data_IF_231795111292
#
_entry.id   IF_231795111292
#
_cell.length_a   1.000
_cell.length_b   1.000
_cell.length_c   1.000
_cell.angle_alpha   90.00
_cell.angle_beta   90.00
_cell.angle_gamma   90.00
#
_symmetry.space_group_name_H-M   'P 1'
#
loop_
_entity.id
_entity.type
_entity.pdbx_description
1 polymer ?
#
# COMPACT_ATOMS: atom_id res chain seq x y z
N UNK A 1 29.57 -50.40 28.19
CA UNK A 1 28.32 -51.15 27.05
C UNK A 1 26.56 -50.24 27.86
N UNK A 2 26.34 -50.46 28.91
CA UNK A 2 25.35 -49.51 28.94
C UNK A 2 25.41 -47.92 29.41
N UNK A 3 26.52 -47.88 29.87
CA UNK A 3 26.80 -45.97 29.54
C UNK A 3 26.96 -45.82 27.89
N UNK A 4 27.52 -46.39 26.95
CA UNK A 4 27.43 -46.20 25.33
C UNK A 4 26.35 -46.44 25.02
N UNK A 5 25.23 -46.80 25.11
CA UNK A 5 23.91 -46.91 24.90
C UNK A 5 23.47 -45.45 25.31
N UNK A 6 23.45 -45.26 26.79
CA UNK A 6 22.83 -43.99 26.94
C UNK A 6 22.84 -42.46 26.39
N UNK A 7 24.53 -42.60 25.87
CA UNK A 7 25.67 -41.52 25.65
C UNK A 7 24.95 -41.63 23.91
N UNK A 8 24.51 -42.64 23.58
CA UNK A 8 24.39 -42.39 21.89
C UNK A 8 22.57 -42.22 21.33
N UNK A 9 22.09 -42.65 22.74
CA UNK A 9 20.45 -42.32 22.80
C UNK A 9 19.96 -40.71 23.31
N UNK A 10 21.27 -40.01 23.77
CA UNK A 10 21.28 -38.74 23.95
C UNK A 10 21.92 -38.13 22.62
N UNK A 11 22.80 -38.53 22.36
CA UNK A 11 23.33 -37.70 20.91
C UNK A 11 22.64 -37.73 20.21
N UNK A 12 21.19 -38.90 19.67
CA UNK A 12 20.86 -38.42 18.92
C UNK A 12 19.84 -37.68 18.98
N UNK A 13 18.97 -37.61 20.19
CA UNK A 13 17.61 -36.79 20.81
C UNK A 13 18.33 -35.80 20.41
N UNK A 14 19.57 -35.29 20.86
CA UNK A 14 20.72 -33.51 20.83
C UNK A 14 20.37 -33.30 19.47
N UNK A 15 20.99 -34.58 18.99
CA UNK A 15 20.88 -33.89 17.47
C UNK A 15 19.31 -33.42 16.83
N UNK A 16 18.44 -34.18 16.62
CA UNK A 16 17.31 -34.52 16.44
C UNK A 16 16.65 -32.81 16.79
N UNK A 17 16.55 -32.52 18.00
CA UNK A 17 16.50 -31.14 18.82
C UNK A 17 17.10 -30.45 18.05
N UNK A 18 18.64 -30.52 17.61
CA UNK A 18 19.45 -29.28 17.12
C UNK A 18 18.93 -29.17 15.44
N UNK A 19 19.02 -29.88 14.85
CA UNK A 19 18.14 -30.10 13.52
C UNK A 19 16.75 -29.40 13.51
N UNK A 20 16.03 -29.90 14.28
CA UNK A 20 14.60 -29.19 14.35
C UNK A 20 14.65 -27.93 14.78
N UNK A 21 15.10 -27.33 15.68
CA UNK A 21 15.13 -25.95 16.01
C UNK A 21 15.67 -25.06 14.48
N UNK A 22 17.27 -25.68 14.26
CA UNK A 22 17.60 -25.05 12.97
C UNK A 22 15.99 -24.75 11.97
N UNK A 23 15.50 -26.06 11.33
CA UNK A 23 14.83 -26.13 10.65
C UNK A 23 13.37 -25.57 10.88
N UNK A 24 13.18 -24.81 12.04
CA UNK A 24 11.93 -24.16 12.78
C UNK A 24 12.42 -22.67 11.79
N UNK A 25 14.02 -22.09 12.91
CA UNK A 25 14.47 -20.60 12.50
C UNK A 25 14.68 -20.47 11.08
N UNK A 26 15.17 -21.26 10.18
CA UNK A 26 15.35 -21.18 8.92
C UNK A 26 14.12 -20.90 8.03
N UNK A 27 12.73 -21.59 8.47
CA UNK A 27 11.32 -21.63 7.58
C UNK A 27 10.89 -20.26 8.21
N UNK A 28 11.12 -19.45 9.57
CA UNK A 28 10.21 -18.64 10.12
C UNK A 28 11.25 -17.28 9.28
N UNK A 29 12.43 -17.78 9.27
CA UNK A 29 13.49 -16.29 8.58
C UNK A 29 12.99 -15.90 7.13
N UNK A 30 12.73 -17.33 6.87
CA UNK A 30 12.34 -17.38 5.18
C UNK A 30 10.74 -17.18 4.44
N UNK A 31 9.59 -17.39 5.67
CA UNK A 31 8.51 -17.29 5.47
C UNK A 31 7.74 -16.10 4.49
N UNK A 32 8.55 -14.85 4.87
CA UNK A 32 8.08 -13.19 4.36
C UNK A 32 8.40 -13.68 3.13
N UNK A 33 9.51 -13.71 2.79
CA UNK A 33 9.94 -14.05 1.68
C UNK A 33 9.29 -15.38 0.55
N UNK A 34 9.34 -16.25 0.66
CA UNK A 34 8.31 -16.91 0.28
C UNK A 34 7.02 -16.73 0.21
N UNK A 35 6.03 -16.29 0.49
CA UNK A 35 4.66 -15.65 0.54
C UNK A 35 4.90 -14.75 -0.42
N UNK A 36 5.79 -13.67 -0.39
CA UNK A 36 6.28 -12.54 -1.62
C UNK A 36 6.61 -13.31 -2.79
N UNK A 37 7.38 -14.04 -3.08
CA UNK A 37 7.38 -15.24 -3.89
C UNK A 37 6.30 -15.54 -4.79
N UNK A 38 5.29 -16.52 -3.89
CA UNK A 38 4.37 -17.29 -3.96
C UNK A 38 2.99 -16.28 -4.44
N UNK A 39 3.21 -15.05 -4.04
CA UNK A 39 1.91 -13.96 -4.60
C UNK A 39 2.24 -13.69 -6.13
N UNK A 40 3.70 -13.60 -6.07
CA UNK A 40 3.90 -12.85 -7.22
C UNK A 40 4.00 -14.26 -8.50
N UNK A 41 4.35 -15.10 -8.03
CA UNK A 41 3.75 -16.22 -9.02
C UNK A 41 2.90 -16.51 -9.64
N UNK A 42 1.81 -16.14 -8.94
CA UNK A 42 0.46 -16.32 -8.49
C UNK A 42 -0.21 -15.50 -9.41
N UNK A 43 0.12 -14.11 -9.85
CA UNK A 43 -0.29 -12.94 -10.17
C UNK A 43 0.00 -13.09 -11.82
N UNK A 44 1.43 -13.85 -11.95
CA UNK A 44 1.96 -13.75 -13.19
C UNK A 44 1.24 -14.99 -14.10
N UNK A 45 1.35 -16.26 -13.14
CA UNK A 45 0.57 -16.95 -13.68
C UNK A 45 -0.52 -16.61 -14.59
N UNK A 46 -1.62 -15.93 -13.69
CA UNK A 46 -2.90 -15.10 -13.96
C UNK A 46 -2.23 -14.39 -15.30
N UNK A 47 -1.48 -13.56 -15.08
CA UNK A 47 -1.44 -12.71 -16.61
C UNK A 47 -1.40 -13.37 -17.63
N UNK A 48 -0.57 -14.42 -17.71
CA UNK A 48 -0.19 -15.76 -18.49
C UNK A 48 -1.23 -16.45 -19.06
N UNK A 49 -1.97 -17.29 -18.55
CA UNK A 49 -3.28 -17.68 -18.26
C UNK A 49 -4.34 -16.66 -19.47
N UNK A 50 -4.35 -15.44 -19.38
CA UNK A 50 -5.08 -14.06 -19.33
C UNK A 50 -4.69 -13.59 -20.77
N UNK A 51 -3.54 -14.16 -21.11
CA UNK A 51 -2.88 -12.92 -22.11
C UNK A 51 -2.87 -11.93 -22.08
N UNK A 52 -1.90 -11.35 -20.73
CA UNK A 52 -2.39 -9.96 -20.61
C UNK A 52 -1.33 -9.12 -21.38
N UNK A 53 -1.08 -8.20 -22.17
CA UNK A 53 0.22 -7.08 -22.41
C UNK A 53 0.82 -6.74 -21.50
N UNK A 54 2.63 -6.78 -22.10
CA UNK A 54 3.60 -7.10 -20.98
C UNK A 54 3.44 -5.55 -19.87
N UNK A 55 2.93 -4.53 -20.55
CA UNK A 55 2.91 -3.51 -19.81
C UNK A 55 1.47 -3.02 -18.81
N UNK A 56 0.37 -3.71 -18.77
CA UNK A 56 0.05 -4.72 -17.69
C UNK A 56 0.65 -5.55 -17.05
N UNK A 57 1.63 -6.30 -16.87
CA UNK A 57 2.00 -7.35 -16.46
C UNK A 57 2.93 -6.56 -15.50
N UNK A 58 3.84 -5.85 -16.16
CA UNK A 58 5.36 -4.50 -15.47
C UNK A 58 4.25 -3.94 -14.37
N UNK A 59 3.21 -3.06 -14.56
CA UNK A 59 2.34 -2.52 -13.79
C UNK A 59 1.71 -2.94 -12.29
N UNK A 60 0.95 -4.42 -12.74
CA UNK A 60 1.06 -5.64 -11.76
C UNK A 60 2.32 -5.50 -10.85
N UNK A 61 3.26 -6.08 -11.25
CA UNK A 61 4.36 -6.67 -10.68
C UNK A 61 5.38 -5.50 -9.90
N UNK A 62 4.84 -4.54 -10.01
CA UNK A 62 5.37 -2.51 -9.90
C UNK A 62 4.62 -2.40 -8.45
N UNK A 63 3.49 -2.66 -8.72
CA UNK A 63 2.37 -2.45 -7.70
C UNK A 63 2.51 -3.35 -6.57
N UNK A 64 2.47 -4.78 -7.06
CA UNK A 64 3.05 -5.74 -5.96
C UNK A 64 4.46 -6.10 -5.13
N UNK A 65 5.24 -5.00 -5.79
CA UNK A 65 6.80 -4.69 -5.79
C UNK A 65 6.64 -4.21 -4.74
N UNK A 66 5.87 -2.64 -4.74
CA UNK A 66 5.89 -1.78 -3.91
C UNK A 66 5.21 -2.01 -1.87
N UNK A 67 4.21 -3.47 -2.81
CA UNK A 67 3.11 -3.12 -1.58
C UNK A 67 3.95 -4.14 -0.47
N UNK A 68 4.95 -5.12 -1.62
CA UNK A 68 5.86 -6.14 -0.39
C UNK A 68 6.89 -4.76 0.44
N UNK A 69 7.53 -4.17 -0.14
CA UNK A 69 8.48 -3.36 0.05
C UNK A 69 8.02 -2.46 1.41
N UNK A 70 6.81 -1.82 1.28
CA UNK A 70 6.09 -1.15 1.95
C UNK A 70 6.09 -2.28 3.21
N UNK A 71 5.03 -3.13 3.19
CA UNK A 71 5.07 -4.27 4.11
C UNK A 71 6.10 -4.77 5.34
N UNK A 72 7.17 -4.98 4.38
CA UNK A 72 8.64 -5.49 4.57
C UNK A 72 9.39 -4.78 5.53
N UNK A 73 9.48 -3.32 5.09
CA UNK A 73 9.81 -1.86 6.45
C UNK A 73 9.16 -1.71 6.91
N UNK A 74 7.87 -2.99 7.73
CA UNK A 74 7.31 -2.16 8.94
C UNK A 74 6.08 -1.24 8.94
N UNK A 75 5.86 -0.70 7.76
CA UNK A 75 4.40 -0.36 7.29
C UNK A 75 3.31 -1.69 6.96
N UNK A 76 3.17 -2.63 7.92
CA UNK A 76 2.33 -2.96 7.96
C UNK A 76 0.83 -2.17 8.93
N UNK A 77 0.63 -1.05 8.27
CA UNK A 77 0.70 0.19 9.36
C UNK A 77 -0.90 -0.50 9.24
N UNK A 78 -1.97 -0.65 8.12
CA UNK A 78 -3.38 -0.62 8.23
C UNK A 78 -3.67 -2.07 8.94
N UNK A 79 -3.42 -2.91 8.58
CA UNK A 79 -3.57 -4.38 9.52
C UNK A 79 -3.06 -4.72 10.82
N UNK A 80 -1.55 -3.96 11.24
CA UNK A 80 -1.60 -3.87 12.55
C UNK A 80 -2.40 -3.17 13.31
N UNK A 81 -3.05 -1.67 12.66
CA UNK A 81 -3.62 -0.40 13.34
C UNK A 81 -5.26 -0.60 13.61
N UNK A 82 -5.31 -1.81 12.50
CA UNK A 82 -6.61 -2.31 13.06
C UNK A 82 -7.20 -3.27 14.08
N UNK A 83 -6.01 -3.93 14.52
CA UNK A 83 -5.77 -4.63 15.71
C UNK A 83 -5.94 -3.91 16.78
N UNK A 84 -5.73 -2.64 16.95
CA UNK A 84 -5.81 -1.70 17.73
C UNK A 84 -6.93 -0.92 18.29
N UNK A 85 -7.50 -0.78 19.41
CA UNK A 85 -8.57 -0.12 19.60
C UNK A 85 -8.85 1.03 19.42
N UNK A 86 -9.73 1.39 18.85
CA UNK A 86 -10.44 2.32 18.05
C UNK A 86 -10.20 3.82 18.84
N UNK A 87 -10.13 4.05 19.94
CA UNK A 87 -9.36 5.18 20.86
C UNK A 87 -8.08 5.34 20.45
N UNK A 88 -7.17 3.95 19.85
CA UNK A 88 -5.45 4.49 20.23
C UNK A 88 -5.75 4.74 18.59
N UNK A 89 -6.39 4.12 18.06
CA UNK A 89 -6.42 4.27 16.14
C UNK A 89 -6.67 5.83 15.85
N UNK A 90 -7.50 6.21 16.29
CA UNK A 90 -7.86 7.80 16.28
C UNK A 90 -6.82 8.36 16.97
N UNK A 91 -6.33 8.19 17.74
CA UNK A 91 -5.39 9.30 18.33
C UNK A 91 -4.03 9.47 17.84
N UNK A 92 -3.61 8.01 16.73
CA UNK A 92 -2.82 8.09 16.13
C UNK A 92 -2.87 8.66 14.56
N UNK A 93 -4.16 8.38 14.27
CA UNK A 93 -4.12 9.19 12.76
C UNK A 93 -4.62 10.70 13.36
N UNK A 94 -5.02 10.99 13.86
CA UNK A 94 -5.29 12.57 14.02
C UNK A 94 -3.35 12.97 14.33
N UNK A 95 -2.87 12.55 15.05
CA UNK A 95 -1.56 13.13 15.37
C UNK A 95 -0.97 12.83 14.04
N UNK A 96 -0.80 12.23 12.94
CA UNK A 96 0.02 12.09 12.10
C UNK A 96 -0.92 12.73 10.67
N UNK A 97 -2.15 13.33 10.93
CA UNK A 97 -2.50 13.74 9.94
C UNK A 97 -3.64 14.73 9.85
N UNK A 98 -3.46 15.43 10.88
CA UNK A 98 -4.32 16.76 11.30
C UNK A 98 -3.91 17.82 10.56
N UNK A 99 -2.16 18.04 10.81
CA UNK A 99 -1.63 19.21 10.16
C UNK A 99 -2.04 18.99 8.76
N UNK A 100 -2.10 18.04 8.49
CA UNK A 100 -2.28 17.82 6.57
C UNK A 100 -3.15 18.40 6.34
N UNK A 101 -4.32 17.49 6.65
CA UNK A 101 -5.84 17.90 6.65
C UNK A 101 -6.65 19.03 7.06
N UNK A 102 -6.19 19.83 8.33
CA UNK A 102 -6.56 20.95 8.07
C UNK A 102 -5.68 22.22 7.67
N UNK A 103 -5.15 21.55 6.13
CA UNK A 103 -4.23 22.43 5.56
C UNK A 103 -5.29 22.91 4.30
N UNK A 104 -5.64 21.47 3.84
CA UNK A 104 -6.57 21.30 2.54
C UNK A 104 -7.67 22.44 2.59
N UNK A 105 -7.73 22.71 0.83
CA UNK A 105 -8.82 23.73 0.90
C UNK A 105 -9.92 23.17 0.90
N UNK A 106 -10.73 22.20 1.01
CA UNK A 106 -12.17 21.58 1.18
C UNK A 106 -12.18 21.47 2.55
N UNK A 107 -11.07 21.26 3.32
CA UNK A 107 -11.74 21.31 4.86
C UNK A 107 -11.44 22.73 5.70
N UNK A 108 -10.83 23.77 5.45
CA UNK A 108 -10.53 24.63 5.57
C UNK A 108 -11.84 25.62 6.61
N UNK A 109 -11.66 25.87 8.17
CA UNK A 109 -12.73 26.68 8.54
C UNK A 109 -13.77 25.34 9.27
N UNK A 110 -13.62 24.16 8.73
CA UNK A 110 -14.38 23.39 9.53
C UNK A 110 -14.02 23.29 11.07
N UNK A 111 -14.58 22.97 12.22
CA UNK A 111 -14.71 22.63 13.37
C UNK A 111 -13.46 21.46 13.56
N UNK A 112 -12.24 21.57 14.63
CA UNK A 112 -11.55 20.20 14.66
C UNK A 112 -12.09 19.57 15.74
N UNK A 113 -13.55 19.33 16.15
CA UNK A 113 -14.32 18.26 16.45
C UNK A 113 -14.55 17.28 15.62
N UNK A 114 -15.13 17.71 13.69
CA UNK A 114 -15.28 17.40 13.02
C UNK A 114 -14.07 16.57 12.31
N UNK A 115 -13.07 17.00 12.09
CA UNK A 115 -11.72 16.74 11.76
C UNK A 115 -11.93 15.90 12.54
N UNK A 116 -11.69 15.44 14.15
CA UNK A 116 -11.55 14.47 14.75
C UNK A 116 -12.37 13.69 14.52
N UNK A 117 -13.51 13.35 13.92
CA UNK A 117 -14.23 12.40 13.67
C UNK A 117 -14.32 11.73 12.35
N UNK A 118 -13.53 12.36 11.22
CA UNK A 118 -13.15 12.67 10.10
C UNK A 118 -11.61 11.40 9.75
N UNK A 119 -10.91 12.43 10.46
CA UNK A 119 -9.67 11.81 10.24
C UNK A 119 -9.58 10.18 9.89
N UNK A 120 -10.19 9.42 11.37
CA UNK A 120 -9.46 8.35 11.41
C UNK A 120 -10.43 7.48 10.59
N UNK A 121 -11.46 7.87 9.88
CA UNK A 121 -12.00 6.77 8.79
C UNK A 121 -11.27 7.57 7.64
N UNK A 122 -10.29 8.11 7.36
CA UNK A 122 -9.25 7.97 6.18
C UNK A 122 -8.47 7.00 5.95
N UNK A 123 -8.04 6.47 5.25
CA UNK A 123 -7.22 5.25 4.46
C UNK A 123 -6.13 5.72 4.04
N UNK A 124 -4.92 5.38 4.46
CA UNK A 124 -3.66 5.94 3.78
C UNK A 124 -3.79 4.97 2.24
N UNK A 125 -2.91 5.62 1.14
CA UNK A 125 -3.07 4.15 -0.14
C UNK A 125 -1.73 4.82 -0.94
N UNK A 126 -0.61 4.11 -0.80
CA UNK A 126 0.51 3.94 -1.46
C UNK A 126 0.31 3.63 -2.96
N UNK A 127 0.97 4.54 -4.06
CA UNK A 127 1.01 4.34 -5.06
C UNK A 127 2.20 4.25 -5.41
N UNK A 128 3.01 3.41 -6.23
CA UNK A 128 4.03 3.50 -7.60
C UNK A 128 4.29 4.86 -8.31
N UNK A 129 4.93 5.07 -8.59
CA UNK A 129 5.18 6.33 -9.25
C UNK A 129 5.12 5.25 -11.03
N UNK A 130 4.66 6.82 -11.77
CA UNK A 130 3.88 6.14 -13.18
C UNK A 130 2.52 5.43 -13.33
N UNK A 131 1.76 5.57 -12.26
CA UNK A 131 0.40 4.69 -12.32
C UNK A 131 -0.49 5.77 -12.20
N UNK A 132 -2.07 5.26 -12.92
CA UNK A 132 -2.61 6.29 -13.11
C UNK A 132 -4.07 6.14 -12.12
N UNK A 133 -3.87 7.23 -10.75
CA UNK A 133 -4.90 6.78 -9.54
C UNK A 133 -6.08 6.86 -9.96
N UNK A 134 -6.59 8.30 -10.82
CA UNK A 134 -7.76 8.85 -11.67
C UNK A 134 -7.84 8.50 -13.07
N UNK A 135 -8.86 8.02 -13.37
CA UNK A 135 -8.51 8.04 -14.93
C UNK A 135 -9.85 8.92 -15.01
N UNK A 136 -9.79 9.57 -16.39
CA UNK A 136 -10.89 10.04 -17.20
C UNK A 136 -12.06 10.46 -17.51
N UNK A 137 -13.25 10.41 -16.98
CA UNK A 137 -14.65 9.99 -17.01
C UNK A 137 -14.93 9.03 -16.78
N UNK A 138 -13.80 8.04 -15.72
CA UNK A 138 -14.14 7.41 -14.30
C UNK A 138 -15.12 8.24 -13.75
N UNK A 139 -16.87 7.79 -13.21
CA UNK A 139 -16.87 7.75 -11.83
C UNK A 139 -16.54 7.40 -10.53
N UNK A 140 -15.60 8.23 -10.12
CA UNK A 140 -15.02 8.23 -8.93
C UNK A 140 -16.07 8.35 -7.58
N UNK A 141 -16.14 7.42 -6.80
CA UNK A 141 -16.34 7.19 -5.24
C UNK A 141 -15.54 7.86 -4.36
N UNK A 142 -14.57 8.13 -4.65
CA UNK A 142 -13.52 8.53 -3.55
C UNK A 142 -12.49 9.89 -4.33
N UNK A 143 -12.27 10.63 -3.10
CA UNK A 143 -11.36 11.51 -3.61
C UNK A 143 -10.04 11.72 -2.59
N UNK A 144 -8.62 12.34 -2.64
CA UNK A 144 -7.26 11.74 -2.68
C UNK A 144 -6.78 13.22 -2.28
N UNK A 145 -6.02 13.06 -1.18
CA UNK A 145 -5.59 13.99 -0.70
C UNK A 145 -3.78 13.75 -0.50
N UNK A 146 -2.94 14.25 -1.74
CA UNK A 146 -1.60 14.20 -1.74
C UNK A 146 -1.06 14.64 -0.36
N UNK A 147 -0.31 12.87 0.36
CA UNK A 147 0.13 13.47 1.91
C UNK A 147 2.27 13.78 1.25
N UNK A 148 2.87 13.09 0.32
CA UNK A 148 3.79 13.42 -0.25
C UNK A 148 3.94 12.79 -1.80
N UNK A 149 5.05 13.45 -2.17
CA UNK A 149 4.82 13.45 -3.42
C UNK A 149 3.64 14.07 -3.97
N UNK A 150 4.43 13.67 -5.89
CA UNK A 150 3.50 14.70 -6.56
C UNK A 150 2.73 13.89 -7.70
N UNK A 151 2.06 14.82 -8.33
CA UNK A 151 1.00 13.34 -9.46
C UNK A 151 0.49 14.61 -10.94
N UNK A 152 0.80 14.05 -11.98
CA UNK A 152 0.65 14.84 -12.84
C UNK A 152 -0.91 15.18 -13.67
N UNK A 153 -1.34 16.19 -13.73
CA UNK A 153 -2.62 16.08 -14.37
C UNK A 153 -2.77 15.93 -15.78
N UNK A 154 -3.71 14.90 -16.24
CA UNK A 154 -3.70 14.39 -17.55
C UNK A 154 -4.60 14.79 -18.56
N UNK A 155 -5.12 15.47 -19.67
CA UNK A 155 -6.16 15.13 -20.34
C UNK A 155 -5.94 14.50 -21.78
N UNK A 156 -6.92 14.17 -22.01
CA UNK A 156 -6.55 13.36 -23.41
C UNK A 156 -7.05 14.34 -24.26
N UNK A 157 -6.56 14.78 -25.39
CA UNK A 157 -6.61 15.62 -25.83
C UNK A 157 -6.39 14.75 -27.50
N UNK A 158 -6.86 14.85 -28.45
CA UNK A 158 -6.97 13.83 -29.89
C UNK A 158 -6.30 12.58 -30.03
N UNK A 159 -6.24 12.02 -28.92
CA UNK A 159 -5.75 10.64 -28.79
C UNK A 159 -3.98 11.10 -27.86
N UNK A 160 -3.43 11.78 -27.28
CA UNK A 160 -2.23 12.09 -27.15
C UNK A 160 -2.81 13.11 -25.57
N UNK A 161 -1.89 12.41 -24.37
CA UNK A 161 -1.95 12.80 -23.37
C UNK A 161 -1.43 14.27 -23.06
N UNK A 162 -1.65 15.23 -22.56
CA UNK A 162 -1.18 16.33 -22.23
C UNK A 162 -1.42 16.76 -21.07
N UNK A 163 0.16 17.29 -20.41
CA UNK A 163 0.25 17.20 -18.87
C UNK A 163 -0.71 19.20 -19.16
N UNK A 164 -1.87 18.83 -17.97
CA UNK A 164 -2.28 20.35 -17.83
C UNK A 164 -2.19 20.92 -16.35
N UNK A 165 -1.73 20.06 -15.46
CA UNK A 165 -1.24 20.77 -14.05
C UNK A 165 -0.29 19.51 -13.57
N UNK A 166 0.16 20.10 -12.41
CA UNK A 166 0.88 19.57 -11.38
C UNK A 166 -0.05 19.23 -10.24
N UNK A 167 -0.34 18.39 -9.44
CA UNK A 167 -1.07 18.34 -7.77
C UNK A 167 0.17 17.89 -7.12
N UNK A 168 0.16 18.82 -5.72
CA UNK A 168 1.69 18.62 -5.20
C UNK A 168 1.31 18.09 -3.56
N UNK A 169 2.09 18.38 -2.67
CA UNK A 169 1.94 17.76 -1.59
C UNK A 169 0.58 18.78 -0.99
N UNK A 170 -0.44 18.08 0.14
CA UNK A 170 -1.81 19.66 0.07
C UNK A 170 -2.97 19.26 -0.61
N UNK A 171 -2.57 19.03 -2.00
CA UNK A 171 -3.69 19.22 -2.74
C UNK A 171 -4.19 17.96 -2.50
N UNK A 172 -5.94 18.33 -3.39
CA UNK A 172 -6.76 17.19 -3.74
C UNK A 172 -6.76 16.87 -4.67
N UNK A 173 -7.73 15.50 -4.88
CA UNK A 173 -7.74 14.98 -6.37
C UNK A 173 -8.85 14.00 -6.28
N UNK A 174 -9.91 14.86 -7.52
CA UNK A 174 -11.14 13.82 -8.07
C UNK A 174 -12.44 13.83 -7.40
N UNK A 175 -12.26 15.29 -6.11
CA UNK A 175 -13.20 16.06 -5.08
C UNK A 175 -14.41 16.36 -5.76
N UNK A 176 -14.40 16.90 -7.48
CA UNK A 176 -15.27 16.94 -8.41
C UNK A 176 -16.06 16.10 -8.88
N UNK A 177 -15.62 14.60 -8.70
CA UNK A 177 -16.28 13.64 -9.15
C UNK A 177 -17.37 13.21 -8.02
N UNK A 178 -16.27 13.29 -6.54
CA UNK A 178 -17.56 13.11 -5.46
C UNK A 178 -18.75 13.69 -5.21
N UNK A 179 -17.82 15.61 -5.32
CA UNK A 179 -19.25 16.02 -4.76
C UNK A 179 -20.16 16.65 -5.99
N UNK A 180 -19.56 16.66 -7.00
CA UNK A 180 -20.72 16.92 -7.88
C UNK A 180 -21.41 15.87 -9.01
N UNK A 181 -20.74 14.78 -8.11
CA UNK A 181 -21.56 13.74 -9.12
C UNK A 181 -21.23 13.44 -11.15
N UNK A 182 -20.11 14.26 -11.49
CA UNK A 182 -19.58 14.62 -12.61
C UNK A 182 -18.62 13.44 -13.26
N UNK A 183 -18.26 12.73 -14.04
CA UNK A 183 -17.53 12.01 -14.66
C UNK A 183 -15.94 12.80 -14.46
N UNK A 184 -14.72 12.48 -14.09
CA UNK A 184 -13.71 13.49 -13.43
C UNK A 184 -12.74 13.80 -14.96
N UNK A 185 -12.69 15.09 -14.89
CA UNK A 185 -12.08 15.99 -16.08
C UNK A 185 -10.65 15.70 -16.77
N UNK A 186 -9.91 14.68 -15.83
CA UNK A 186 -8.40 14.41 -16.15
C UNK A 186 -7.91 13.27 -15.23
N UNK A 187 -6.90 12.45 -16.03
CA UNK A 187 -6.77 11.24 -15.33
C UNK A 187 -5.53 12.14 -14.45
N UNK A 188 -5.46 11.61 -13.25
CA UNK A 188 -4.08 11.56 -12.47
C UNK A 188 -3.36 10.21 -12.35
N UNK A 189 -1.88 11.16 -12.62
CA UNK A 189 -1.10 10.29 -12.52
C UNK A 189 0.33 10.40 -11.77
N UNK A 190 0.57 9.31 -11.04
CA UNK A 190 1.72 9.65 -10.03
C UNK A 190 3.58 10.04 -10.42
N UNK A 191 3.78 11.04 -10.10
CA UNK A 191 5.40 11.50 -10.29
C UNK A 191 6.27 10.68 -9.61
N UNK A 192 7.68 10.73 -9.46
CA UNK A 192 8.36 9.93 -8.76
C UNK A 192 8.47 10.12 -7.77
N UNK A 193 8.09 9.47 -6.69
CA UNK A 193 9.07 9.66 -5.24
C UNK A 193 9.84 10.69 -4.80
N UNK A 194 9.72 11.67 -4.60
CA UNK A 194 11.16 12.71 -4.20
C UNK A 194 11.37 12.01 -3.08
#
# INVERSE_FOLDING_TARGET
>A
MIFEIFYMLFRFGFAAYLIGNMTNLVVRGSSLTKKFRDTIQSALSFAQRNQLPVSLQDRMLSHLSLKFKTDSEGLQQQESLDLLPKSIHTNISHYLFHSLVDKVYLFRGISNDLLFQLIPEMKAVYCPPMEDVILQNESSTDFYILVTGAADLLVQKNGVNQVVGEAKTGDVCGEIGVLCYRPQLFTVRTKRLS
#
